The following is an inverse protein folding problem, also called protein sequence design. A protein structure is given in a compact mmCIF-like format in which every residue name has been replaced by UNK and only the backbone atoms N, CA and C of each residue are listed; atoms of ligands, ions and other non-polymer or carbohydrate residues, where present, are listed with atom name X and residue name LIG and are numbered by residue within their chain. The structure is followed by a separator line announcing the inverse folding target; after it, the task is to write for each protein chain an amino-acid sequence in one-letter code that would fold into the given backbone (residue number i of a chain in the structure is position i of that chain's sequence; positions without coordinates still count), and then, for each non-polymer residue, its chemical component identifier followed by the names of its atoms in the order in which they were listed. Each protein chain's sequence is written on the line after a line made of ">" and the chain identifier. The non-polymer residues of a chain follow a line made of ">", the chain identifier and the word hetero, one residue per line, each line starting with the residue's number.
data_IF_481906690947
#
_entry.id   IF_481906690947
#
_cell.length_a   1.000
_cell.length_b   1.000
_cell.length_c   1.000
_cell.angle_alpha   90.00
_cell.angle_beta   90.00
_cell.angle_gamma   90.00
#
_symmetry.space_group_name_H-M   'P 1'
#
loop_
_entity.id
_entity.type
_entity.pdbx_description
1 polymer ?
#
# COMPACT_ATOMS: atom_id res chain seq x y z
N UNK A 1 -26.92 -21.66 -7.44
CA UNK A 1 -26.56 -20.25 -7.75
C UNK A 1 -26.46 -19.74 -9.47
N UNK A 2 -26.89 -19.22 -10.06
CA UNK A 2 -27.05 -18.76 -11.33
C UNK A 2 -25.25 -18.10 -11.63
N UNK A 3 -24.69 -18.14 -13.10
CA UNK A 3 -23.49 -17.61 -14.01
C UNK A 3 -23.65 -16.07 -13.46
N UNK A 4 -22.31 -15.43 -13.99
CA UNK A 4 -22.38 -14.36 -13.82
C UNK A 4 -22.95 -13.46 -14.75
N UNK A 5 -23.31 -13.55 -15.89
CA UNK A 5 -23.74 -12.74 -17.19
C UNK A 5 -25.34 -12.52 -16.49
N UNK A 6 -26.34 -13.77 -15.98
CA UNK A 6 -27.69 -13.66 -15.92
C UNK A 6 -27.77 -13.20 -14.49
N UNK A 7 -26.73 -13.24 -13.66
CA UNK A 7 -26.93 -12.21 -12.72
C UNK A 7 -27.00 -10.84 -12.27
N UNK A 8 -25.81 -10.19 -13.56
CA UNK A 8 -25.78 -9.00 -14.00
C UNK A 8 -27.02 -8.70 -15.25
N UNK A 9 -27.61 -9.70 -16.20
CA UNK A 9 -28.70 -9.34 -16.80
C UNK A 9 -29.48 -8.78 -15.95
N UNK A 10 -30.24 -9.98 -14.94
CA UNK A 10 -31.66 -9.77 -14.01
C UNK A 10 -31.23 -8.12 -12.96
N UNK A 11 -29.93 -7.91 -12.91
CA UNK A 11 -29.42 -6.74 -11.71
C UNK A 11 -29.99 -5.42 -12.88
N UNK A 12 -29.77 -5.98 -14.47
CA UNK A 12 -29.99 -4.56 -15.11
C UNK A 12 -31.39 -4.40 -15.77
N UNK A 13 -32.48 -5.38 -15.56
CA UNK A 13 -33.59 -5.40 -15.67
C UNK A 13 -34.48 -4.63 -14.68
N UNK A 14 -33.87 -4.84 -13.17
CA UNK A 14 -34.41 -4.17 -12.12
C UNK A 14 -34.45 -2.65 -11.26
N UNK A 15 -32.97 -2.50 -12.36
CA UNK A 15 -32.45 -1.08 -11.90
C UNK A 15 -32.77 -0.10 -12.88
N UNK A 16 -33.26 0.76 -11.90
CA UNK A 16 -33.45 2.41 -12.84
C UNK A 16 -32.27 3.29 -12.25
N UNK A 17 -31.37 3.77 -13.19
CA UNK A 17 -30.61 4.71 -13.51
C UNK A 17 -30.79 6.10 -12.77
N UNK A 18 -29.98 6.59 -11.80
CA UNK A 18 -30.36 8.12 -11.66
C UNK A 18 -29.27 8.66 -11.85
N UNK A 19 -28.99 10.24 -11.38
CA UNK A 19 -27.92 10.80 -11.45
C UNK A 19 -26.86 10.35 -10.11
N UNK A 20 -27.79 10.00 -9.49
CA UNK A 20 -26.73 9.62 -7.93
C UNK A 20 -26.74 7.43 -7.98
N UNK A 21 -27.11 7.22 -8.81
CA UNK A 21 -27.24 5.49 -8.58
C UNK A 21 -27.47 5.27 -10.29
N UNK A 22 -26.13 4.50 -10.49
CA UNK A 22 -25.85 4.36 -11.90
C UNK A 22 -25.06 3.17 -11.16
N UNK A 23 -25.66 1.34 -12.74
CA UNK A 23 -24.50 0.36 -12.39
C UNK A 23 -22.95 0.39 -13.06
N UNK A 24 -22.25 0.29 -12.36
CA UNK A 24 -20.94 0.17 -12.48
C UNK A 24 -20.45 -0.17 -14.26
N UNK A 25 -20.01 0.85 -14.50
CA UNK A 25 -19.92 -0.11 -16.10
C UNK A 25 -18.83 -0.91 -16.63
N UNK A 26 -19.14 -1.85 -17.50
CA UNK A 26 -18.96 -3.39 -17.92
C UNK A 26 -18.70 -3.55 -19.69
N UNK A 27 -17.66 -3.75 -19.81
CA UNK A 27 -17.59 -4.31 -21.58
C UNK A 27 -16.99 -5.80 -21.18
N UNK A 28 -17.92 -6.69 -22.25
CA UNK A 28 -17.21 -7.93 -22.43
C UNK A 28 -16.12 -7.95 -23.41
N UNK A 29 -15.04 -9.01 -22.95
CA UNK A 29 -13.74 -8.45 -23.68
C UNK A 29 -13.46 -10.01 -24.13
N UNK A 30 -12.66 -10.16 -25.38
CA UNK A 30 -12.64 -11.20 -26.03
C UNK A 30 -10.88 -11.13 -26.28
N UNK A 31 -10.50 -9.75 -26.21
CA UNK A 31 -9.10 -9.69 -26.63
C UNK A 31 -8.06 -8.98 -25.60
N UNK A 32 -6.84 -8.99 -25.51
CA UNK A 32 -6.48 -8.40 -24.16
C UNK A 32 -5.64 -7.06 -24.71
N UNK A 33 -5.67 -6.51 -25.96
CA UNK A 33 -5.61 -5.01 -26.47
C UNK A 33 -6.67 -4.25 -25.80
N UNK A 34 -7.87 -4.80 -25.96
CA UNK A 34 -9.34 -4.00 -25.53
C UNK A 34 -9.22 -4.23 -23.92
N UNK A 35 -8.79 -5.04 -23.15
CA UNK A 35 -8.78 -5.09 -21.26
C UNK A 35 -8.00 -4.10 -21.19
N UNK A 36 -6.37 -3.50 -22.04
CA UNK A 36 -5.90 -2.74 -21.86
C UNK A 36 -6.07 -1.54 -22.41
N UNK A 37 -7.37 -1.37 -23.04
CA UNK A 37 -7.42 0.18 -23.49
C UNK A 37 -8.56 0.82 -22.00
N UNK A 38 -9.39 -0.45 -21.93
CA UNK A 38 -10.56 -0.30 -20.90
C UNK A 38 -9.79 0.00 -19.46
N UNK A 39 -8.88 -0.58 -19.19
CA UNK A 39 -8.07 -0.34 -17.82
C UNK A 39 -7.46 0.72 -17.89
N UNK A 40 -6.82 1.40 -19.24
CA UNK A 40 -6.36 2.92 -19.30
C UNK A 40 -7.26 4.23 -19.24
N UNK A 41 -8.24 3.47 -19.25
CA UNK A 41 -9.64 4.81 -19.28
C UNK A 41 -10.00 4.41 -17.92
N UNK A 42 -10.29 3.51 -17.45
CA UNK A 42 -10.60 3.81 -16.20
C UNK A 42 -9.65 3.87 -14.85
N UNK A 43 -8.30 4.35 -14.90
CA UNK A 43 -7.30 5.01 -14.64
C UNK A 43 -7.47 6.40 -14.73
N UNK A 44 -7.76 6.99 -16.14
CA UNK A 44 -8.09 8.04 -16.68
C UNK A 44 -9.26 8.85 -15.91
N UNK A 45 -10.33 7.93 -15.47
CA UNK A 45 -11.87 8.34 -14.99
C UNK A 45 -11.50 8.29 -13.51
N UNK A 46 -9.97 8.16 -12.69
CA UNK A 46 -9.34 8.17 -11.38
C UNK A 46 -10.19 7.10 -10.53
N UNK A 47 -10.38 5.93 -10.94
CA UNK A 47 -10.55 4.74 -10.75
C UNK A 47 -9.46 4.10 -9.96
N UNK A 48 -9.31 3.16 -8.96
CA UNK A 48 -8.38 2.41 -8.54
C UNK A 48 -7.82 0.88 -9.95
N UNK A 49 -9.03 0.96 -10.63
CA UNK A 49 -8.74 -0.02 -12.19
C UNK A 49 -9.59 -1.04 -12.31
N UNK A 50 -9.54 -2.41 -12.39
CA UNK A 50 -10.80 -3.00 -13.20
C UNK A 50 -11.04 -4.21 -12.34
N UNK A 51 -12.23 -4.89 -12.49
CA UNK A 51 -12.87 -6.06 -11.65
C UNK A 51 -13.23 -6.91 -12.72
N UNK A 52 -12.35 -7.71 -13.32
CA UNK A 52 -12.32 -8.48 -14.09
C UNK A 52 -13.11 -9.86 -13.98
N UNK A 53 -13.81 -10.22 -14.44
CA UNK A 53 -14.79 -11.21 -14.44
C UNK A 53 -15.02 -12.46 -14.99
N UNK A 54 -14.99 -13.66 -14.78
CA UNK A 54 -15.41 -14.92 -15.88
C UNK A 54 -16.54 -14.42 -16.00
N UNK A 55 -17.13 -15.31 -17.36
CA UNK A 55 -18.36 -15.20 -18.00
C UNK A 55 -18.75 -16.98 -18.42
N UNK A 56 -17.64 -17.79 -17.68
CA UNK A 56 -17.69 -18.96 -18.00
C UNK A 56 -19.43 -19.36 -17.05
N UNK A 57 -20.00 -20.95 -17.47
CA UNK A 57 -21.31 -20.96 -17.26
C UNK A 57 -21.04 -21.50 -15.17
N UNK A 58 -19.27 -22.13 -15.09
CA UNK A 58 -19.59 -22.21 -13.96
C UNK A 58 -19.39 -20.34 -12.76
N UNK A 59 -19.30 -19.41 -13.36
CA UNK A 59 -18.88 -17.81 -12.36
C UNK A 59 -20.21 -17.73 -11.58
N UNK A 60 -20.27 -18.79 -10.70
CA UNK A 60 -21.45 -18.45 -9.53
C UNK A 60 -20.95 -17.49 -8.62
N UNK A 61 -21.56 -17.00 -7.42
CA UNK A 61 -21.15 -16.20 -6.42
C UNK A 61 -20.93 -17.22 -5.27
N UNK A 62 -19.40 -17.05 -5.17
CA UNK A 62 -19.03 -17.87 -3.85
C UNK A 62 -18.34 -17.00 -2.52
N UNK A 63 -19.55 -16.88 -1.70
CA UNK A 63 -19.84 -16.16 -0.74
C UNK A 63 -18.30 -16.54 -0.06
N UNK A 64 -17.81 -15.63 0.55
CA UNK A 64 -16.65 -15.69 1.33
C UNK A 64 -15.04 -16.80 0.96
N UNK A 65 -15.40 -17.33 -0.37
CA UNK A 65 -14.54 -18.04 -1.08
C UNK A 65 -13.20 -17.21 -1.57
N UNK A 66 -12.17 -18.03 -1.41
CA UNK A 66 -11.07 -17.03 -2.70
C UNK A 66 -11.56 -17.60 -4.34
N UNK A 67 -11.26 -17.24 -5.15
CA UNK A 67 -11.45 -17.85 -6.76
C UNK A 67 -10.54 -17.01 -7.58
N UNK A 68 -10.30 -17.75 -8.62
CA UNK A 68 -10.35 -17.17 -9.81
C UNK A 68 -11.24 -16.81 -10.79
N UNK A 69 -12.42 -16.88 -10.39
CA UNK A 69 -13.47 -16.26 -10.60
C UNK A 69 -14.02 -14.57 -11.20
N UNK A 70 -12.90 -14.09 -10.16
CA UNK A 70 -13.29 -12.30 -10.03
C UNK A 70 -11.58 -12.23 -9.96
N UNK A 71 -10.39 -11.01 -10.83
CA UNK A 71 -9.74 -10.89 -10.48
C UNK A 71 -10.13 -9.23 -10.35
N UNK A 72 -9.12 -9.03 -9.78
CA UNK A 72 -8.35 -7.35 -9.94
C UNK A 72 -7.21 -6.79 -10.18
N UNK A 73 -7.32 -5.73 -11.52
CA UNK A 73 -6.27 -5.93 -12.53
C UNK A 73 -6.57 -3.86 -11.78
N UNK A 74 -5.30 -3.54 -11.43
CA UNK A 74 -4.95 -2.50 -10.77
C UNK A 74 -4.03 -1.53 -11.12
N UNK A 75 -4.23 -0.35 -11.37
CA UNK A 75 -2.92 0.75 -11.56
C UNK A 75 -1.50 0.44 -10.49
N UNK A 76 -2.15 0.31 -9.07
CA UNK A 76 -0.77 -0.06 -8.49
C UNK A 76 -0.21 -1.67 -8.64
N UNK A 77 -0.86 -2.61 -9.90
CA UNK A 77 0.18 -3.61 -10.31
C UNK A 77 1.07 -3.07 -11.52
N UNK A 78 0.36 -2.36 -12.14
CA UNK A 78 1.73 -1.38 -13.08
C UNK A 78 2.67 -0.42 -12.59
N UNK A 79 1.79 1.08 -11.62
CA UNK A 79 2.70 1.46 -11.09
C UNK A 79 3.17 1.12 -9.73
N UNK A 80 4.05 0.19 -9.78
CA UNK A 80 4.60 0.64 -8.39
C UNK A 80 5.43 1.59 -8.31
N UNK A 81 5.47 2.58 -7.46
CA UNK A 81 6.83 3.62 -7.35
C UNK A 81 8.20 2.64 -8.25
N UNK A 82 8.45 3.35 -9.26
CA UNK A 82 9.37 2.54 -10.16
C UNK A 82 10.62 2.42 -9.08
N UNK A 83 11.14 3.77 -8.79
CA UNK A 83 12.14 4.08 -7.81
C UNK A 83 12.17 3.04 -6.36
N UNK A 84 12.96 2.47 -6.01
CA UNK A 84 12.85 2.00 -4.67
C UNK A 84 13.29 3.29 -3.64
N UNK A 85 13.12 3.33 -2.83
CA UNK A 85 13.88 4.53 -1.70
C UNK A 85 14.82 3.76 -0.63
N UNK A 86 15.95 4.37 -0.29
CA UNK A 86 16.31 3.56 0.95
C UNK A 86 16.30 4.80 1.89
N UNK A 87 15.78 3.90 3.07
CA UNK A 87 15.29 4.53 4.27
C UNK A 87 16.18 4.06 5.27
N UNK A 88 16.88 4.92 6.26
CA UNK A 88 17.17 5.26 7.20
C UNK A 88 16.38 4.46 8.20
N UNK A 89 16.57 2.78 9.26
CA UNK A 89 15.77 2.99 10.20
C UNK A 89 15.64 3.88 11.82
N UNK A 90 15.35 4.20 11.94
CA UNK A 90 15.02 5.25 12.70
C UNK A 90 14.01 4.77 14.38
N UNK A 91 13.39 3.45 14.23
CA UNK A 91 12.28 3.19 15.24
C UNK A 91 11.87 2.10 14.82
N UNK A 92 11.54 0.95 16.30
CA UNK A 92 10.87 -0.02 15.64
C UNK A 92 9.15 -0.14 16.59
N UNK A 93 8.10 -0.78 16.00
CA UNK A 93 6.80 -1.27 16.47
C UNK A 93 7.25 -2.84 17.22
N UNK A 94 6.50 -3.10 17.89
CA UNK A 94 6.39 -4.68 18.45
C UNK A 94 5.43 -5.59 17.73
N UNK A 95 5.73 -6.54 16.94
CA UNK A 95 4.86 -7.21 16.66
C UNK A 95 3.48 -7.64 17.82
N UNK A 96 2.36 -8.32 17.10
CA UNK A 96 0.95 -8.54 17.72
C UNK A 96 0.89 -10.34 17.39
N UNK A 97 0.46 -11.02 18.24
CA UNK A 97 0.32 -12.48 17.77
C UNK A 97 1.01 -13.24 17.57
N UNK A 98 1.15 -13.56 16.13
CA UNK A 98 2.49 -14.25 15.51
C UNK A 98 3.73 -14.38 15.86
N UNK A 99 4.00 -12.49 15.73
CA UNK A 99 4.99 -12.34 15.79
C UNK A 99 5.27 -11.16 17.39
N UNK A 100 4.51 -11.72 18.26
CA UNK A 100 4.67 -11.01 19.56
C UNK A 100 6.43 -11.66 20.03
N UNK A 101 7.03 -10.81 20.68
CA UNK A 101 8.30 -10.50 21.32
C UNK A 101 9.20 -10.18 19.98
N UNK A 102 8.70 -9.66 19.29
CA UNK A 102 9.94 -9.37 17.83
C UNK A 102 9.27 -7.86 17.11
N UNK A 103 9.80 -7.50 16.47
CA UNK A 103 9.53 -5.93 16.08
C UNK A 103 8.13 -6.77 14.88
N UNK A 104 7.13 -6.28 14.61
CA UNK A 104 6.27 -6.20 13.77
C UNK A 104 6.02 -5.10 12.93
N UNK A 105 6.77 -4.25 12.48
CA UNK A 105 7.26 -3.02 12.04
C UNK A 105 8.48 -2.30 12.45
N UNK A 106 9.20 -1.44 11.22
CA UNK A 106 10.12 -0.91 11.16
C UNK A 106 9.76 0.77 11.08
N UNK A 107 10.12 1.76 11.72
CA UNK A 107 9.93 3.16 11.29
C UNK A 107 11.08 3.97 10.16
N UNK A 108 11.15 3.85 8.80
CA UNK A 108 11.76 4.60 7.85
C UNK A 108 11.82 5.71 8.05
N UNK A 109 12.86 6.81 7.23
CA UNK A 109 12.90 7.81 7.38
C UNK A 109 13.95 8.25 6.60
N UNK A 110 13.84 9.52 5.24
CA UNK A 110 14.14 9.86 4.09
C UNK A 110 15.49 10.91 4.61
N UNK A 111 16.28 11.38 4.17
CA UNK A 111 17.63 11.77 5.19
C UNK A 111 17.62 13.41 4.20
N UNK A 112 17.37 14.37 4.93
CA UNK A 112 17.74 16.41 4.64
C UNK A 112 18.78 16.69 4.89
N UNK A 113 19.53 16.83 3.71
CA UNK A 113 20.72 17.06 3.57
C UNK A 113 20.87 19.22 4.30
N UNK A 114 19.75 19.41 4.18
CA UNK A 114 20.10 20.73 4.42
C UNK A 114 19.81 21.23 5.93
N UNK A 115 18.75 20.30 6.75
CA UNK A 115 18.72 20.38 7.91
C UNK A 115 19.34 19.37 8.64
N UNK A 116 20.21 18.61 7.99
CA UNK A 116 20.81 17.64 8.75
C UNK A 116 20.20 16.22 9.62
N UNK A 117 18.84 16.24 9.13
CA UNK A 117 17.50 15.64 10.01
C UNK A 117 17.62 14.70 9.44
N UNK A 118 16.85 13.30 9.91
CA UNK A 118 15.87 12.12 9.11
C UNK A 118 14.32 12.91 9.38
N UNK A 119 13.91 12.72 8.52
CA UNK A 119 12.39 12.65 8.53
C UNK A 119 11.52 11.14 8.33
N UNK A 120 10.66 11.10 9.14
CA UNK A 120 9.93 9.93 8.79
C UNK A 120 9.13 9.90 7.81
N UNK A 121 8.86 8.92 7.19
CA UNK A 121 8.18 8.60 5.89
C UNK A 121 6.97 7.93 5.91
N UNK A 122 7.54 6.24 6.12
CA UNK A 122 6.94 5.14 7.09
C UNK A 122 7.12 4.22 7.23
N UNK A 123 6.01 3.24 7.80
CA UNK A 123 5.94 2.18 8.73
C UNK A 123 6.11 0.95 7.83
N UNK A 124 7.28 0.17 7.62
CA UNK A 124 7.19 -1.11 6.82
C UNK A 124 7.30 -2.72 7.66
N UNK A 125 6.27 -3.05 7.78
CA UNK A 125 5.84 -4.46 8.67
C UNK A 125 5.47 -5.17 7.53
N UNK A 126 5.64 -5.77 6.26
CA UNK A 126 6.22 -6.90 5.17
C UNK A 126 7.54 -6.87 4.51
N UNK A 127 7.16 -8.04 3.87
CA UNK A 127 8.46 -7.62 2.42
C UNK A 127 9.72 -8.97 3.23
N UNK A 128 9.43 -8.32 4.82
CA UNK A 128 10.73 -9.52 5.20
C UNK A 128 10.29 -10.73 5.19
N UNK A 129 10.79 -11.47 4.80
CA UNK A 129 11.41 -13.20 4.97
C UNK A 129 11.51 -13.41 6.56
N UNK A 130 10.93 -14.72 7.20
CA UNK A 130 10.69 -15.25 8.39
C UNK A 130 12.39 -15.26 9.29
N UNK A 131 12.79 -15.34 8.31
CA UNK A 131 14.83 -15.28 8.47
C UNK A 131 15.24 -14.10 8.89
N UNK A 132 14.64 -13.13 7.85
CA UNK A 132 15.19 -11.78 8.40
C UNK A 132 15.17 -11.26 9.37
N UNK A 133 13.60 -11.05 9.41
CA UNK A 133 12.99 -10.71 10.41
C UNK A 133 13.34 -11.38 12.04
N UNK A 134 14.37 -12.32 12.08
CA UNK A 134 14.91 -12.87 13.37
C UNK A 134 16.31 -12.32 13.56
N UNK A 135 16.83 -11.73 12.44
CA UNK A 135 18.14 -11.07 12.42
C UNK A 135 18.21 -9.54 12.56
N UNK A 136 17.08 -9.19 12.34
CA UNK A 136 16.50 -7.51 12.63
C UNK A 136 16.97 -6.91 13.84
N UNK A 137 16.83 -7.79 14.65
CA UNK A 137 16.69 -7.34 16.00
C UNK A 137 18.27 -6.81 16.68
N UNK A 138 19.06 -8.28 16.26
CA UNK A 138 20.20 -8.17 16.52
C UNK A 138 21.17 -6.95 15.60
N UNK A 139 21.03 -7.22 14.08
CA UNK A 139 21.34 -5.89 13.50
C UNK A 139 21.37 -4.56 14.08
N UNK A 140 19.81 -4.15 14.75
CA UNK A 140 19.72 -2.83 15.32
C UNK A 140 19.96 -2.81 17.08
N UNK A 141 20.82 -3.84 17.49
CA UNK A 141 21.12 -3.51 18.51
C UNK A 141 22.31 -2.77 19.10
N UNK A 142 22.66 -2.78 18.49
CA UNK A 142 24.25 -1.39 18.71
C UNK A 142 23.75 -0.14 18.21
N UNK A 143 22.53 -0.19 17.72
CA UNK A 143 21.84 1.61 16.99
C UNK A 143 20.61 2.01 18.02
N UNK A 144 20.31 0.95 19.23
CA UNK A 144 19.30 1.37 20.15
C UNK A 144 19.72 2.47 21.11
N UNK A 145 18.46 3.23 20.63
CA UNK A 145 18.88 4.89 21.17
C UNK A 145 17.76 4.75 22.84
N UNK A 146 18.04 5.53 23.60
CA UNK A 146 17.32 6.00 24.77
C UNK A 146 15.96 7.06 23.81
N UNK A 147 14.86 6.84 23.66
CA UNK A 147 14.18 8.26 23.38
C UNK A 147 14.52 8.24 21.81
N UNK A 148 13.69 9.50 21.07
CA UNK A 148 14.09 9.78 19.95
C UNK A 148 15.16 10.35 19.63
N UNK A 149 15.93 9.87 18.87
CA UNK A 149 17.61 10.69 18.83
C UNK A 149 17.09 11.87 18.36
N UNK A 150 17.81 13.10 18.43
CA UNK A 150 17.53 14.63 18.17
C UNK A 150 18.02 14.90 17.03
N UNK A 151 18.63 14.32 16.00
CA UNK A 151 18.27 14.24 14.18
C UNK A 151 17.39 13.64 13.81
N UNK A 152 16.32 12.94 14.44
CA UNK A 152 15.00 12.24 13.76
C UNK A 152 13.98 13.10 13.86
N UNK A 153 13.19 14.07 13.51
CA UNK A 153 12.01 14.28 13.14
C UNK A 153 10.71 13.07 12.79
N UNK A 154 9.93 13.14 14.07
CA UNK A 154 8.89 12.34 13.96
C UNK A 154 7.46 12.89 14.71
N UNK A 155 6.27 13.23 13.97
CA UNK A 155 5.14 13.18 14.69
C UNK A 155 4.47 11.47 15.10
N UNK A 156 5.33 10.35 14.89
CA UNK A 156 4.86 9.41 14.78
C UNK A 156 5.98 8.83 16.34
N UNK A 157 5.43 8.45 17.43
CA UNK A 157 6.02 7.65 18.94
C UNK A 157 6.64 5.88 18.53
N UNK A 158 7.33 6.13 18.15
CA UNK A 158 8.16 4.53 18.56
C UNK A 158 8.04 3.61 19.48
N UNK A 159 7.93 2.24 19.48
CA UNK A 159 7.77 1.85 20.75
C UNK A 159 9.71 1.44 21.08
N UNK A 160 10.47 1.37 20.07
CA UNK A 160 11.95 1.45 20.00
C UNK A 160 12.48 2.35 19.15
N UNK A 161 13.20 3.09 19.70
CA UNK A 161 13.75 4.21 18.83
C UNK A 161 15.74 3.82 18.96
N UNK A 162 15.84 4.26 17.03
CA UNK A 162 17.23 3.97 16.94
C UNK A 162 17.82 4.96 16.41
N UNK A 163 19.32 5.41 16.73
CA UNK A 163 20.32 5.88 15.71
C UNK A 163 20.17 5.77 14.27
N UNK A 164 20.67 6.65 13.41
CA UNK A 164 20.21 6.49 12.20
C UNK A 164 21.69 5.84 11.85
N UNK A 165 21.27 4.41 11.60
CA UNK A 165 22.91 4.19 10.53
C UNK A 165 22.43 2.61 10.10
N UNK A 166 21.56 2.11 10.45
CA UNK A 166 21.20 0.94 9.21
C UNK A 166 20.06 1.02 8.15
N UNK A 167 20.35 1.38 7.03
CA UNK A 167 19.12 1.80 5.99
C UNK A 167 19.02 0.19 5.02
N UNK A 168 17.49 0.75 4.69
CA UNK A 168 16.27 -0.45 4.32
C UNK A 168 16.35 0.00 2.72
N UNK A 169 15.91 -0.55 2.03
CA UNK A 169 15.74 -0.48 0.61
C UNK A 169 13.97 -0.87 0.73
N UNK A 170 13.44 -0.21 0.18
CA UNK A 170 11.74 -0.12 0.67
C UNK A 170 10.64 0.28 -0.35
N UNK A 171 10.09 -0.75 -1.70
CA UNK A 171 9.23 -0.61 -2.35
C UNK A 171 7.67 0.10 -2.07
N UNK A 172 7.67 1.20 -2.45
CA UNK A 172 6.43 1.30 -2.71
C UNK A 172 5.10 1.59 -3.61
N UNK A 173 3.75 1.56 -3.83
CA UNK A 173 2.92 1.91 -4.97
C UNK A 173 2.80 3.26 -5.43
N UNK A 174 2.63 4.12 -4.23
CA UNK A 174 2.90 6.22 -4.51
C UNK A 174 3.43 6.41 -3.35
N UNK A 175 3.26 7.77 -3.46
CA UNK A 175 3.88 8.71 -2.51
C UNK A 175 2.72 9.30 -2.41
N UNK A 176 1.83 9.43 -1.06
CA UNK A 176 0.71 10.61 -0.64
C UNK A 176 1.10 11.15 0.30
N UNK A 177 -0.23 12.18 0.71
CA UNK A 177 -0.25 13.15 1.52
C UNK A 177 -0.67 12.20 3.15
N UNK A 178 0.60 12.65 4.07
CA UNK A 178 0.33 12.12 5.25
C UNK A 178 -0.20 13.20 6.46
N UNK A 179 -0.86 13.08 7.34
CA UNK A 179 -1.03 14.21 8.56
C UNK A 179 0.19 13.94 9.68
N UNK A 180 1.14 12.48 9.33
CA UNK A 180 1.84 11.80 10.63
C UNK A 180 2.90 11.48 9.76
N UNK A 181 3.38 11.81 8.83
CA UNK A 181 4.93 11.64 8.47
C UNK A 181 5.41 12.97 7.99
N UNK A 182 6.87 13.19 8.18
CA UNK A 182 7.43 14.71 8.34
C UNK A 182 8.33 14.74 7.47
N UNK A 183 8.34 14.05 6.44
CA UNK A 183 8.84 13.97 4.75
C UNK A 183 8.41 15.00 4.44
N UNK A 184 9.03 16.20 3.88
CA UNK A 184 8.87 17.48 3.12
C UNK A 184 6.92 17.79 3.74
N UNK A 185 7.31 17.98 5.22
CA UNK A 185 6.25 18.65 5.59
C UNK A 185 6.07 20.06 5.76
N UNK A 186 4.62 20.33 4.79
CA UNK A 186 4.16 21.85 4.77
C UNK A 186 4.65 21.99 3.55
N UNK A 187 5.25 21.42 2.77
CA UNK A 187 5.81 21.75 1.13
C UNK A 187 4.96 21.67 0.24
N UNK A 188 3.69 20.83 0.51
CA UNK A 188 2.50 20.21 -0.99
C UNK A 188 1.57 21.12 -0.16
N UNK A 189 1.64 20.46 0.95
CA UNK A 189 -0.01 21.22 2.19
C UNK A 189 0.20 21.16 3.31
N UNK A 190 -0.24 22.43 3.91
CA UNK A 190 -0.20 22.52 5.13
C UNK A 190 -0.78 21.73 6.48
N UNK A 191 0.55 21.33 7.19
CA UNK A 191 -0.38 20.58 8.21
C UNK A 191 -0.32 19.18 7.82
N UNK A 192 1.29 18.71 6.92
CA UNK A 192 0.87 17.00 5.84
C UNK A 192 2.50 17.18 5.35
N UNK A 193 2.69 15.99 5.54
CA UNK A 193 3.97 15.35 5.35
C UNK A 193 3.79 14.36 3.55
N UNK A 194 4.92 13.12 3.01
CA UNK A 194 4.75 12.90 2.44
C UNK A 194 4.37 11.23 3.07
N UNK A 195 3.89 10.27 2.69
CA UNK A 195 4.18 8.52 2.64
C UNK A 195 4.49 7.55 2.00
N UNK A 196 5.03 6.96 1.42
CA UNK A 196 5.21 6.07 1.05
C UNK A 196 3.58 4.70 1.11
N UNK A 197 3.15 4.82 0.50
CA UNK A 197 1.85 3.69 0.31
C UNK A 197 1.88 2.48 0.09
N UNK A 198 1.62 1.68 1.13
CA UNK A 198 2.32 -0.17 0.83
C UNK A 198 3.41 -0.66 0.79
N UNK A 199 4.45 0.06 1.05
CA UNK A 199 5.72 -0.01 2.17
C UNK A 199 5.84 -1.36 2.07
N UNK A 200 6.90 -2.17 1.50
CA UNK A 200 7.47 -3.50 1.51
C UNK A 200 8.80 -3.65 1.45
#
# INVERSE_FOLDING_TARGET
>A
LRPYPERRRRLREIVEETERFKLVRAKPISEASELDDFFEEAITDGTEGLLVKSVADDSIYRAGGRSWLWVKLKASYKSKMIDHVDLAIVGAFYGRGRRAGKYGALLGAVYDPEEDTYRTICKVGTGFTDENLAKIPEMLKEHQHDGKHPRVDSLMEAEVWFSPGVVMEVLGDELTLSPIHTAAYGQLRKDSGLAVRFPR
#
